data_IF_060528553913
#
_entry.id   IF_060528553913
#
_cell.length_a   1.000
_cell.length_b   1.000
_cell.length_c   1.000
_cell.angle_alpha   90.00
_cell.angle_beta   90.00
_cell.angle_gamma   90.00
#
_symmetry.space_group_name_H-M   'P 1'
#
loop_
_entity.id
_entity.type
_entity.pdbx_description
1 polymer ?
#
# COMPACT_ATOMS: atom_id res chain seq x y z
N UNK A 1 -2.33 7.79 -14.39
CA UNK A 1 -2.94 8.37 -15.40
C UNK A 1 -2.46 10.13 -14.59
N UNK A 2 -2.84 10.62 -13.42
CA UNK A 2 -2.49 11.69 -13.18
C UNK A 2 -1.31 12.01 -13.02
N UNK A 3 -0.25 11.46 -12.58
CA UNK A 3 1.11 11.67 -12.98
C UNK A 3 1.26 12.32 -14.57
N UNK A 4 1.14 11.15 -15.32
CA UNK A 4 1.02 11.14 -17.40
C UNK A 4 0.50 12.26 -17.40
N UNK A 5 -0.24 12.48 -16.82
CA UNK A 5 -1.14 13.62 -17.38
C UNK A 5 -0.21 15.14 -17.18
N UNK A 6 0.23 15.20 -15.95
CA UNK A 6 1.06 16.46 -15.52
C UNK A 6 2.16 16.47 -16.39
N UNK A 7 2.60 15.32 -16.58
CA UNK A 7 3.99 15.32 -17.89
C UNK A 7 3.94 15.72 -18.96
N UNK A 8 3.04 15.05 -19.52
CA UNK A 8 2.50 15.44 -21.22
C UNK A 8 1.91 16.97 -21.28
N UNK A 9 1.29 17.62 -20.24
CA UNK A 9 1.09 18.92 -19.88
C UNK A 9 1.87 19.91 -19.86
N UNK A 10 2.97 19.42 -19.08
CA UNK A 10 4.02 20.27 -17.98
C UNK A 10 3.28 21.34 -17.06
N UNK A 11 2.28 20.44 -16.33
CA UNK A 11 1.34 21.27 -15.46
C UNK A 11 0.83 20.52 -14.32
N UNK A 12 0.51 21.50 -13.21
CA UNK A 12 0.51 20.46 -11.87
C UNK A 12 1.62 21.58 -10.45
N UNK A 13 1.27 21.97 -9.48
CA UNK A 13 2.22 22.62 -8.62
C UNK A 13 2.72 21.10 -7.53
N UNK A 14 1.82 20.43 -7.13
CA UNK A 14 2.23 19.40 -6.39
C UNK A 14 1.85 18.37 -6.74
N UNK A 15 2.46 17.00 -6.30
CA UNK A 15 2.18 15.86 -6.37
C UNK A 15 2.18 15.13 -4.84
N UNK A 16 1.06 14.67 -5.20
CA UNK A 16 0.70 14.09 -3.45
C UNK A 16 -0.23 12.54 -3.96
N UNK A 17 0.32 11.88 -2.92
CA UNK A 17 -0.45 10.15 -2.92
C UNK A 17 0.08 9.19 -3.87
N UNK A 18 1.69 9.47 -4.37
CA UNK A 18 2.49 8.98 -4.70
C UNK A 18 3.47 8.23 -4.10
N UNK A 19 3.11 6.86 -3.81
CA UNK A 19 4.06 5.98 -2.87
C UNK A 19 5.89 5.87 -3.48
N UNK A 20 6.44 5.03 -3.23
CA UNK A 20 8.03 5.03 -3.07
C UNK A 20 7.90 4.75 -4.49
N UNK A 21 7.57 3.53 -5.24
CA UNK A 21 7.81 3.14 -6.29
C UNK A 21 7.49 3.85 -7.58
N UNK A 22 6.44 5.57 -7.22
CA UNK A 22 5.85 6.13 -8.11
C UNK A 22 6.59 7.34 -8.12
N UNK A 23 7.08 7.05 -6.70
CA UNK A 23 7.85 9.08 -6.55
C UNK A 23 9.73 8.69 -7.11
N UNK A 24 10.12 7.46 -6.86
CA UNK A 24 11.01 7.20 -7.60
C UNK A 24 11.91 7.36 -8.92
N UNK A 25 10.33 6.89 -9.85
CA UNK A 25 10.31 7.24 -11.10
C UNK A 25 10.32 8.51 -11.59
N UNK A 26 9.83 9.41 -10.43
CA UNK A 26 9.62 11.13 -11.10
C UNK A 26 10.95 11.44 -10.46
N UNK A 27 11.85 11.27 -9.63
CA UNK A 27 13.24 11.29 -9.49
C UNK A 27 14.42 10.54 -10.11
N UNK A 28 13.99 10.01 -10.81
CA UNK A 28 15.35 9.00 -11.55
C UNK A 28 14.70 9.47 -13.13
N UNK A 29 13.69 10.56 -13.50
CA UNK A 29 13.60 11.33 -14.70
C UNK A 29 13.00 10.19 -15.84
N UNK A 30 11.90 9.15 -15.43
CA UNK A 30 11.05 8.38 -15.91
C UNK A 30 9.86 9.10 -16.94
N UNK A 31 9.30 10.92 -16.08
CA UNK A 31 8.59 11.62 -16.47
C UNK A 31 9.51 12.93 -16.48
N UNK A 32 10.40 12.94 -18.29
CA UNK A 32 10.83 13.79 -18.63
C UNK A 32 11.02 14.98 -18.67
N UNK A 33 9.47 15.30 -18.35
CA UNK A 33 8.67 17.03 -17.94
C UNK A 33 8.30 17.39 -16.91
N UNK A 34 8.58 16.41 -15.74
CA UNK A 34 8.26 16.85 -14.36
C UNK A 34 10.05 16.95 -13.86
N UNK A 35 10.24 18.10 -12.84
CA UNK A 35 11.37 18.34 -12.17
C UNK A 35 10.58 18.73 -10.48
N UNK A 36 11.42 18.47 -9.63
CA UNK A 36 10.87 18.62 -8.23
C UNK A 36 11.63 19.63 -7.88
N UNK A 37 11.07 20.73 -7.17
CA UNK A 37 11.59 21.87 -6.18
C UNK A 37 12.01 21.12 -5.13
N UNK A 38 13.49 21.65 -4.54
CA UNK A 38 13.70 21.91 -3.77
C UNK A 38 13.26 22.43 -2.78
N UNK A 39 12.05 21.98 -1.61
CA UNK A 39 11.29 22.48 -0.40
C UNK A 39 12.15 21.76 0.61
N UNK A 40 11.76 22.31 1.61
CA UNK A 40 11.86 21.42 3.14
C UNK A 40 11.25 21.97 3.88
N UNK A 41 9.73 22.00 4.21
CA UNK A 41 9.08 21.91 5.33
C UNK A 41 9.81 22.34 6.55
N UNK A 42 8.97 22.54 7.53
CA UNK A 42 8.99 23.02 9.36
C UNK A 42 9.21 21.57 10.07
N UNK A 43 7.94 20.52 9.09
CA UNK A 43 7.80 19.63 9.87
C UNK A 43 9.02 18.24 9.12
N UNK A 44 9.92 18.14 8.45
CA UNK A 44 10.48 17.65 7.33
C UNK A 44 11.12 16.24 8.29
N UNK A 45 11.37 17.27 9.64
CA UNK A 45 12.61 16.19 10.43
C UNK A 45 11.09 15.21 11.13
N UNK A 46 10.23 15.34 11.37
CA UNK A 46 9.04 14.56 11.94
C UNK A 46 8.87 13.03 11.01
N UNK A 47 8.57 13.44 9.80
CA UNK A 47 8.68 12.15 8.95
C UNK A 47 9.19 11.06 9.22
N UNK A 48 10.54 11.29 9.69
CA UNK A 48 11.86 10.33 9.78
C UNK A 48 12.31 9.89 8.88
N UNK A 49 11.95 8.35 8.84
CA UNK A 49 12.75 7.92 7.24
C UNK A 49 11.85 7.76 6.08
N UNK A 50 10.42 8.88 6.24
CA UNK A 50 9.92 8.46 5.03
C UNK A 50 10.30 9.71 4.19
N UNK A 51 11.30 10.07 3.67
CA UNK A 51 11.77 11.49 2.98
C UNK A 51 12.76 11.65 1.71
N UNK A 52 12.59 11.80 0.92
CA UNK A 52 13.10 12.07 0.20
C UNK A 52 14.12 13.59 -0.31
N UNK A 53 14.88 13.78 1.09
CA UNK A 53 15.76 15.16 1.37
C UNK A 53 15.53 16.08 0.16
N UNK A 54 14.97 17.45 0.65
CA UNK A 54 14.86 18.59 -0.35
C UNK A 54 13.72 18.25 -1.64
N UNK A 55 13.29 17.36 -1.40
CA UNK A 55 12.30 16.90 -2.84
C UNK A 55 10.60 16.38 -2.30
N UNK A 56 10.84 15.38 -1.78
CA UNK A 56 9.21 14.99 -0.89
C UNK A 56 8.95 14.61 0.39
N UNK A 57 8.12 14.46 0.96
CA UNK A 57 8.08 13.77 2.28
C UNK A 57 6.58 13.25 2.11
N UNK A 58 6.79 11.91 3.23
CA UNK A 58 5.96 11.09 3.59
C UNK A 58 4.85 11.86 4.56
N UNK A 59 3.50 11.85 4.33
CA UNK A 59 2.73 12.34 4.64
C UNK A 59 1.31 11.23 5.28
N UNK A 60 1.11 10.10 4.64
CA UNK A 60 0.35 8.80 4.87
C UNK A 60 0.70 7.84 5.08
N UNK A 61 0.83 6.82 6.10
CA UNK A 61 2.03 5.88 6.14
C UNK A 61 0.64 4.67 6.76
N UNK A 62 0.28 3.79 5.64
CA UNK A 62 -0.23 3.02 5.49
C UNK A 62 0.45 1.20 5.80
N UNK A 63 -0.39 0.66 6.76
CA UNK A 63 -0.42 -0.71 6.51
C UNK A 63 -1.02 -1.61 5.59
N UNK A 64 -0.70 -2.49 5.36
CA UNK A 64 -1.61 -3.46 4.95
C UNK A 64 -2.04 -4.50 5.60
N UNK A 65 -2.78 -4.22 6.40
CA UNK A 65 -3.35 -5.40 7.33
C UNK A 65 -4.52 -6.58 6.79
N UNK A 66 -4.10 -7.79 7.36
CA UNK A 66 -5.18 -9.33 7.07
C UNK A 66 -6.05 -8.96 7.98
N UNK A 67 -7.27 -9.39 7.73
CA UNK A 67 -8.13 -9.55 8.73
C UNK A 67 -8.66 -11.15 8.64
N UNK A 68 -9.17 -11.58 9.95
CA UNK A 68 -10.39 -12.91 9.37
C UNK A 68 -10.97 -13.11 10.02
N UNK A 69 -12.28 -13.69 10.24
CA UNK A 69 -13.53 -14.00 10.44
C UNK A 69 -13.38 -15.14 11.42
N UNK A 70 -13.18 -15.02 12.92
CA UNK A 70 -13.43 -16.20 13.33
C UNK A 70 -14.48 -17.31 13.98
N UNK A 71 -15.65 -16.83 12.98
CA UNK A 71 -16.78 -17.59 13.23
C UNK A 71 -16.84 -18.36 11.72
N UNK A 72 -15.86 -17.82 10.80
CA UNK A 72 -16.25 -18.76 9.43
C UNK A 72 -14.89 -19.67 9.28
N UNK A 73 -13.93 -19.04 9.99
CA UNK A 73 -12.81 -19.72 10.05
C UNK A 73 -13.34 -21.33 10.74
N UNK A 74 -14.02 -20.88 12.28
CA UNK A 74 -13.94 -22.23 13.09
C UNK A 74 -12.96 -21.81 14.27
N UNK A 75 -11.83 -20.69 14.24
CA UNK A 75 -10.97 -20.68 15.24
C UNK A 75 -11.38 -20.53 16.69
N UNK A 76 -12.90 -20.40 16.95
CA UNK A 76 -12.68 -20.50 18.55
C UNK A 76 -12.33 -19.25 19.29
N UNK A 77 -12.26 -18.64 18.76
CA UNK A 77 -11.52 -17.59 19.14
C UNK A 77 -10.00 -17.41 19.31
N UNK A 78 -9.33 -18.39 18.60
CA UNK A 78 -7.58 -18.30 18.75
C UNK A 78 -7.29 -17.42 17.87
N UNK A 79 -6.05 -16.95 17.79
CA UNK A 79 -5.27 -16.23 16.88
C UNK A 79 -4.92 -16.76 15.68
N UNK A 80 -5.11 -16.68 14.44
CA UNK A 80 -4.45 -17.06 13.42
C UNK A 80 -2.92 -16.42 13.40
N UNK A 81 -1.73 -17.29 13.64
CA UNK A 81 -0.66 -16.57 13.70
C UNK A 81 0.82 -17.22 12.64
N UNK A 82 1.30 -16.68 11.78
CA UNK A 82 2.14 -17.48 11.10
C UNK A 82 3.23 -16.99 11.32
N UNK A 83 4.95 -17.68 10.87
CA UNK A 83 5.91 -16.86 11.27
C UNK A 83 6.19 -16.38 10.19
N UNK A 84 5.97 -16.62 8.43
CA UNK A 84 6.01 -15.75 7.56
C UNK A 84 4.72 -15.68 6.42
N UNK A 85 4.92 -14.44 5.54
CA UNK A 85 3.64 -14.17 4.99
C UNK A 85 3.62 -15.50 4.09
N UNK A 86 4.51 -16.32 3.65
CA UNK A 86 4.42 -17.39 2.78
C UNK A 86 3.32 -18.56 3.27
N UNK A 87 3.57 -18.40 4.73
CA UNK A 87 2.95 -19.76 5.48
C UNK A 87 1.20 -19.39 5.41
N UNK A 88 0.79 -18.00 5.04
CA UNK A 88 -0.42 -17.66 5.17
C UNK A 88 -0.76 -18.05 3.95
N UNK A 89 0.07 -18.45 2.69
CA UNK A 89 -0.50 -19.06 1.25
C UNK A 89 -0.64 -20.68 1.30
N UNK A 90 0.10 -21.06 2.11
CA UNK A 90 0.44 -22.74 2.61
C UNK A 90 -0.53 -22.93 3.55
N UNK A 91 -1.41 -22.09 4.20
CA UNK A 91 -2.13 -22.61 5.35
C UNK A 91 -3.60 -23.16 5.17
N UNK A 92 -3.60 -22.92 3.72
CA UNK A 92 -5.15 -23.86 3.25
C UNK A 92 -6.05 -22.97 3.41
N UNK A 93 -6.06 -21.69 3.85
CA UNK A 93 -7.38 -21.49 3.86
C UNK A 93 -7.81 -20.39 2.74
N UNK A 94 -9.03 -20.71 2.33
CA UNK A 94 -9.26 -19.47 0.96
C UNK A 94 -9.22 -18.00 1.52
N UNK A 95 -7.99 -17.23 0.80
CA UNK A 95 -8.21 -15.91 1.07
C UNK A 95 -8.52 -14.99 -0.12
N UNK A 96 -8.90 -13.80 0.13
CA UNK A 96 -9.30 -13.52 -1.31
C UNK A 96 -8.28 -12.24 -1.19
N UNK A 97 -7.75 -11.78 -2.68
CA UNK A 97 -6.97 -11.15 -3.51
C UNK A 97 -7.53 -10.18 -4.57
N UNK A 98 -7.17 -9.39 -4.97
CA UNK A 98 -7.48 -8.69 -6.06
C UNK A 98 -6.86 -9.10 -7.45
N UNK A 99 -7.96 -9.74 -8.54
CA UNK A 99 -6.77 -10.91 -9.49
C UNK A 99 -6.51 -9.82 -10.65
N UNK A 100 -6.12 -8.25 -10.34
CA UNK A 100 -5.76 -7.58 -11.45
C UNK A 100 -4.38 -7.24 -11.40
N UNK A 101 -3.29 -7.90 -12.02
CA UNK A 101 -2.32 -7.03 -12.47
C UNK A 101 -2.36 -5.69 -12.26
N UNK A 102 -1.67 -5.05 -11.44
CA UNK A 102 -1.58 -3.76 -11.59
C UNK A 102 -2.61 -2.47 -10.50
N UNK A 103 -3.14 -3.30 -9.49
CA UNK A 103 -3.37 -2.34 -8.12
C UNK A 103 -2.39 -2.32 -7.33
N UNK A 104 -2.56 -1.29 -6.85
CA UNK A 104 -1.23 -0.77 -5.80
C UNK A 104 -1.22 -1.81 -4.57
N UNK A 105 -2.77 -1.99 -4.35
CA UNK A 105 -3.22 -2.96 -2.60
C UNK A 105 -2.37 -4.27 -3.81
N UNK A 106 -2.59 -4.95 -4.98
CA UNK A 106 -2.17 -6.34 -5.03
C UNK A 106 -0.66 -5.98 -4.89
N UNK A 107 0.07 -5.13 -5.59
CA UNK A 107 1.60 -4.96 -5.32
C UNK A 107 1.94 -5.10 -4.18
N UNK A 108 1.34 -4.73 -3.20
CA UNK A 108 2.04 -4.67 -2.29
C UNK A 108 1.67 -6.08 -1.30
N UNK A 109 0.60 -6.66 -1.28
CA UNK A 109 0.36 -8.11 -0.58
C UNK A 109 1.47 -8.47 -1.03
N UNK A 110 1.97 -9.07 -2.86
CA UNK A 110 2.48 -9.88 -3.55
C UNK A 110 4.06 -9.59 -2.83
N UNK A 111 4.73 -8.32 -2.35
CA UNK A 111 5.76 -7.50 -1.87
C UNK A 111 6.00 -8.27 -0.33
N UNK A 112 4.99 -8.34 0.35
CA UNK A 112 4.84 -8.62 1.56
C UNK A 112 5.07 -10.63 1.58
N UNK A 113 4.40 -10.68 1.23
CA UNK A 113 5.05 -12.55 0.71
C UNK A 113 6.01 -12.85 0.25
N UNK A 114 6.43 -11.88 -0.71
CA UNK A 114 7.72 -12.63 -0.93
C UNK A 114 9.05 -11.86 -0.74
N UNK A 115 8.83 -10.91 0.57
CA UNK A 115 9.58 -10.72 1.99
C UNK A 115 10.67 -12.06 2.12
N UNK A 116 10.39 -12.68 2.56
CA UNK A 116 11.13 -13.83 2.96
C UNK A 116 12.16 -14.18 1.71
N UNK A 117 11.75 -14.19 0.81
CA UNK A 117 12.57 -14.83 -0.36
C UNK A 117 13.34 -13.82 -1.14
N UNK A 118 13.37 -12.36 -0.46
CA UNK A 118 14.39 -11.45 -0.77
C UNK A 118 15.89 -11.90 -0.47
N UNK A 119 16.85 -11.07 -1.10
CA UNK A 119 18.54 -11.37 -0.86
C UNK A 119 18.20 -9.91 -0.43
N UNK A 120 18.62 -10.19 0.23
CA UNK A 120 19.88 -8.25 1.00
C UNK A 120 20.88 -8.41 0.42
N UNK A 121 21.71 -9.34 -0.25
CA UNK A 121 22.61 -8.75 -0.87
C UNK A 121 22.65 -8.62 -2.50
N UNK A 122 21.40 -8.39 -2.95
CA UNK A 122 21.26 -8.12 -4.24
C UNK A 122 21.58 -6.12 -4.23
N UNK A 123 21.52 -5.39 -5.00
CA UNK A 123 21.80 -4.43 -5.22
C UNK A 123 20.56 -3.40 -5.09
N UNK A 124 19.32 -4.22 -5.27
CA UNK A 124 18.23 -3.45 -5.34
C UNK A 124 17.11 -4.10 -4.69
N UNK A 125 17.55 -4.97 -2.99
CA UNK A 125 16.83 -5.75 -2.54
C UNK A 125 15.85 -6.68 -3.54
N UNK A 126 16.28 -7.64 -4.39
CA UNK A 126 15.45 -8.18 -5.01
C UNK A 126 15.40 -9.56 -4.42
N UNK A 127 14.11 -9.80 -5.14
CA UNK A 127 13.42 -11.48 -5.00
C UNK A 127 14.68 -12.21 -5.57
N UNK A 128 15.39 -13.37 -4.62
CA UNK A 128 15.90 -14.25 -4.75
C UNK A 128 15.73 -15.37 -6.17
N UNK A 129 16.79 -16.11 -6.66
CA UNK A 129 16.01 -17.15 -7.24
C UNK A 129 15.44 -17.97 -6.98
N UNK A 130 15.39 -18.17 -5.55
CA UNK A 130 14.49 -19.62 -4.99
C UNK A 130 12.67 -18.51 -4.71
N UNK A 131 13.45 -17.52 -4.30
CA UNK A 131 12.13 -16.60 -4.15
C UNK A 131 11.53 -16.76 -5.75
N UNK A 132 11.71 -16.20 -6.86
CA UNK A 132 11.17 -16.60 -8.10
C UNK A 132 10.49 -17.75 -8.12
N UNK A 133 11.48 -19.42 -7.72
CA UNK A 133 10.88 -20.33 -8.06
C UNK A 133 9.80 -20.41 -7.32
N UNK A 134 9.43 -20.33 -6.12
CA UNK A 134 8.70 -20.32 -5.09
C UNK A 134 7.01 -19.83 -5.52
N UNK A 135 7.64 -18.53 -6.58
CA UNK A 135 6.66 -17.51 -6.46
C UNK A 135 5.72 -18.23 -7.58
N UNK A 136 6.59 -18.88 -8.71
CA UNK A 136 6.40 -19.83 -9.91
C UNK A 136 5.31 -20.89 -9.96
N UNK A 137 5.78 -21.27 -8.76
CA UNK A 137 5.39 -22.68 -8.32
C UNK A 137 3.61 -22.60 -7.15
N UNK A 138 3.71 -21.42 -6.98
CA UNK A 138 2.35 -20.95 -6.55
C UNK A 138 1.37 -19.77 -7.15
N UNK A 139 1.57 -19.60 -8.51
CA UNK A 139 1.34 -19.44 -9.71
C UNK A 139 0.99 -20.79 -10.59
N UNK A 140 1.45 -22.03 -10.48
CA UNK A 140 1.23 -23.00 -11.29
C UNK A 140 -0.26 -23.67 -10.47
N UNK A 141 0.10 -24.40 -8.65
CA UNK A 141 -0.59 -24.40 -8.24
C UNK A 141 -1.95 -23.55 -7.81
N UNK A 142 -2.45 -22.12 -8.51
CA UNK A 142 -3.41 -21.58 -8.61
C UNK A 142 -3.50 -20.62 -7.45
N UNK A 143 -2.34 -20.55 -6.29
CA UNK A 143 -2.36 -19.93 -5.05
C UNK A 143 -2.29 -18.25 -5.11
N UNK A 144 -2.22 -17.83 -6.23
CA UNK A 144 -1.89 -16.38 -6.92
C UNK A 144 -2.85 -16.27 -8.50
N UNK A 145 -3.87 -15.84 -8.38
CA UNK A 145 -5.17 -15.86 -8.78
C UNK A 145 -5.91 -16.93 -9.57
N UNK A 146 -7.34 -16.67 -9.19
CA UNK A 146 -8.07 -16.94 -10.12
C UNK A 146 -9.31 -15.94 -10.28
N UNK A 147 -10.08 -16.05 -11.59
CA UNK A 147 -10.68 -15.09 -12.01
C UNK A 147 -12.14 -14.89 -10.69
N UNK A 148 -12.55 -15.11 -9.95
CA UNK A 148 -12.88 -15.13 -8.69
C UNK A 148 -12.18 -14.57 -7.63
N UNK A 149 -11.36 -13.46 -8.12
CA UNK A 149 -11.31 -12.25 -6.78
C UNK A 149 -11.79 -11.35 -5.81
N UNK A 150 -12.65 -11.74 -4.68
CA UNK A 150 -13.11 -10.86 -4.10
C UNK A 150 -12.05 -9.92 -3.24
N UNK A 151 -12.06 -8.84 -3.30
CA UNK A 151 -11.72 -8.04 -1.98
C UNK A 151 -12.55 -6.89 -1.79
N UNK A 152 -11.80 -6.45 -0.32
CA UNK A 152 -12.26 -5.63 0.26
C UNK A 152 -13.39 -6.43 1.36
N UNK A 153 -13.99 -4.93 1.75
CA UNK A 153 -14.59 -4.88 3.36
C UNK A 153 -16.02 -5.74 3.30
N UNK A 154 -17.17 -5.11 2.27
CA UNK A 154 -18.29 -6.01 2.05
C UNK A 154 -18.36 -7.40 1.98
N UNK A 155 -17.26 -7.98 1.34
CA UNK A 155 -17.37 -9.38 0.96
C UNK A 155 -17.01 -10.06 2.49
N UNK A 156 -16.27 -9.67 3.18
CA UNK A 156 -15.65 -10.18 4.61
C UNK A 156 -16.85 -9.91 5.90
N UNK A 157 -17.52 -9.06 5.53
CA UNK A 157 -18.31 -8.50 6.31
C UNK A 157 -20.10 -9.24 6.28
N UNK A 158 -19.68 -9.70 5.08
CA UNK A 158 -20.94 -10.52 4.36
C UNK A 158 -20.52 -12.08 5.06
N UNK A 159 -19.44 -12.69 4.80
CA UNK A 159 -19.14 -13.99 5.40
C UNK A 159 -19.10 -14.61 3.75
N UNK A 160 -18.81 -13.83 2.82
CA UNK A 160 -18.64 -14.13 1.49
C UNK A 160 -17.44 -14.80 1.33
N UNK A 161 -16.30 -14.53 2.45
CA UNK A 161 -14.75 -14.47 2.52
C UNK A 161 -14.73 -14.58 4.14
N UNK A 162 -13.39 -15.89 4.21
CA UNK A 162 -12.95 -15.82 5.92
C UNK A 162 -12.23 -15.07 6.13
N UNK A 163 -10.97 -14.41 5.05
CA UNK A 163 -9.78 -13.78 4.98
C UNK A 163 -10.00 -12.56 3.97
N UNK A 164 -9.57 -11.28 4.07
CA UNK A 164 -9.43 -9.98 3.76
C UNK A 164 -8.30 -9.29 3.73
N UNK A 165 -7.62 -8.53 2.46
CA UNK A 165 -6.75 -7.85 3.17
C UNK A 165 -7.33 -6.33 2.65
N UNK A 166 -5.98 -5.35 3.59
CA UNK A 166 -6.98 -3.86 3.75
C UNK A 166 -5.61 -2.93 3.94
N UNK A 167 -6.11 -1.95 3.66
CA UNK A 167 -5.16 -0.56 3.98
C UNK A 167 -5.76 -0.42 5.47
N UNK A 168 -4.97 0.45 6.72
CA UNK A 168 -5.25 0.64 7.89
C UNK A 168 -5.94 1.90 7.59
N UNK A 169 -5.96 2.52 6.57
CA UNK A 169 -6.71 3.87 6.40
C UNK A 169 -7.78 3.92 5.97
N UNK A 170 -8.69 2.44 6.06
CA UNK A 170 -9.54 2.10 4.99
C UNK A 170 -10.47 1.42 5.77
N UNK A 171 -9.89 0.90 7.09
CA UNK A 171 -10.57 -0.20 8.04
C UNK A 171 -11.13 0.62 8.79
N UNK A 172 -10.51 1.93 9.61
CA UNK A 172 -11.97 2.52 10.73
C UNK A 172 -13.03 2.87 10.28
N UNK A 173 -12.99 3.58 8.82
CA UNK A 173 -14.41 4.15 8.61
C UNK A 173 -15.52 2.98 8.05
N UNK A 174 -14.89 1.88 7.93
CA UNK A 174 -15.78 0.69 7.40
C UNK A 174 -16.06 0.16 8.61
N UNK A 175 -15.29 -0.30 9.43
CA UNK A 175 -16.30 -0.72 10.80
C UNK A 175 -17.42 -0.27 11.57
N UNK A 176 -17.29 1.11 11.43
CA UNK A 176 -18.36 1.92 11.86
C UNK A 176 -18.94 1.91 10.90
N UNK A 177 -19.57 1.53 9.71
CA UNK A 177 -20.34 1.34 8.76
C UNK A 177 -21.28 0.28 9.08
N UNK A 178 -20.59 -0.77 9.06
CA UNK A 178 -20.27 -2.15 9.35
C UNK A 178 -21.78 -2.78 10.28
N UNK A 179 -21.69 -2.06 11.36
CA UNK A 179 -22.92 -2.50 12.23
C UNK A 179 -24.35 -2.37 12.04
N UNK A 180 -24.52 -1.32 10.54
CA UNK A 180 -25.63 -1.11 10.07
C UNK A 180 -25.97 -2.17 9.22
N UNK A 181 -26.97 -2.95 9.15
CA UNK A 181 -27.42 -3.89 7.63
C UNK A 181 -27.41 -5.50 7.93
N UNK A 182 -26.47 -5.99 8.54
CA UNK A 182 -25.50 -7.05 8.18
C UNK A 182 -26.35 -8.15 9.22
N UNK A 183 -26.45 -8.98 9.37
CA UNK A 183 -27.26 -10.37 9.83
C UNK A 183 -25.86 -10.66 11.29
N UNK A 184 -25.03 -10.50 10.54
CA UNK A 184 -23.42 -10.92 10.92
C UNK A 184 -22.52 -10.16 11.21
N UNK A 185 -22.71 -8.83 11.16
CA UNK A 185 -21.45 -7.36 11.38
C UNK A 185 -20.12 -8.43 11.80
N UNK A 186 -19.07 -7.80 10.87
CA UNK A 186 -18.07 -8.24 11.29
C UNK A 186 -17.03 -7.81 12.52
N UNK A 187 -17.93 -6.43 12.75
CA UNK A 187 -17.45 -5.97 14.34
C UNK A 187 -17.48 -7.07 15.90
N UNK A 188 -18.08 -7.87 15.31
CA UNK A 188 -18.05 -9.11 16.71
C UNK A 188 -17.21 -10.45 16.36
N UNK A 189 -16.94 -10.23 15.12
CA UNK A 189 -16.39 -11.31 15.07
C UNK A 189 -15.09 -11.70 14.07
N UNK A 190 -13.97 -10.10 14.09
CA UNK A 190 -13.04 -10.24 13.30
C UNK A 190 -11.74 -9.91 14.06
N UNK A 191 -10.57 -10.90 13.74
CA UNK A 191 -9.18 -10.46 14.22
C UNK A 191 -8.30 -10.24 13.35
N UNK A 192 -7.02 -9.58 13.97
CA UNK A 192 -6.06 -9.68 12.85
C UNK A 192 -5.04 -10.70 12.57
N UNK A 193 -4.68 -11.43 11.47
CA UNK A 193 -3.59 -12.19 11.32
C UNK A 193 -2.35 -11.41 11.97
N UNK A 194 -1.86 -12.25 12.84
CA UNK A 194 -0.73 -12.15 13.24
C UNK A 194 0.32 -12.77 12.44
N UNK A 195 1.45 -12.00 11.74
CA UNK A 195 2.30 -12.53 11.19
C UNK A 195 4.09 -11.87 11.87
N UNK A 196 4.70 -13.22 11.98
CA UNK A 196 5.97 -13.00 13.13
C UNK A 196 7.01 -11.51 12.05
N UNK A 197 6.90 -11.61 10.82
CA UNK A 197 6.98 -10.56 9.53
C UNK A 197 6.88 -9.21 9.26
N UNK A 198 5.69 -9.03 10.42
CA UNK A 198 5.02 -8.01 10.65
C UNK A 198 4.58 -7.00 9.27
N UNK A 199 3.84 -6.47 9.32
CA UNK A 199 3.11 -5.80 8.22
C UNK A 199 3.86 -4.97 6.73
N UNK A 200 3.54 -5.43 5.90
CA UNK A 200 3.76 -4.33 4.97
C UNK A 200 3.28 -3.19 5.27
N UNK A 201 4.02 -2.19 4.66
CA UNK A 201 3.63 -0.95 4.72
C UNK A 201 4.01 0.00 3.52
N UNK A 202 3.42 1.09 3.14
CA UNK A 202 3.61 2.00 1.96
C UNK A 202 3.28 3.53 3.05
N UNK A 203 4.08 4.48 2.03
CA UNK A 203 4.18 5.70 2.33
C UNK A 203 3.30 6.59 1.33
N UNK A 204 3.01 7.56 1.17
CA UNK A 204 2.10 8.27 0.51
C UNK A 204 3.09 9.66 0.26
N UNK A 205 3.37 10.49 -0.49
CA UNK A 205 4.33 11.13 -0.46
C UNK A 205 3.63 12.53 -1.28
N UNK A 206 3.85 13.48 -0.90
CA UNK A 206 3.78 14.91 -1.04
C UNK A 206 5.17 15.84 -1.77
N UNK A 207 5.61 16.16 -3.08
CA UNK A 207 6.61 17.28 -3.30
C UNK A 207 6.06 17.96 -4.22
N UNK A 208 6.77 19.60 -4.38
CA UNK A 208 6.45 20.32 -5.26
C UNK A 208 6.72 20.22 -6.76
N UNK A 209 6.49 20.71 -7.69
CA UNK A 209 6.67 20.62 -8.84
C UNK A 209 7.04 22.01 -9.22
N UNK A 210 8.54 21.97 -10.06
CA UNK A 210 8.76 23.38 -10.73
C UNK A 210 7.76 23.33 -11.98
N UNK A 211 7.97 24.39 -12.44
CA UNK A 211 7.07 25.32 -13.17
C UNK A 211 7.64 26.45 -13.53
N UNK A 212 7.70 26.29 -15.61
CA UNK A 212 8.10 27.29 -15.96
C UNK A 212 6.96 28.66 -15.93
N UNK A 213 7.65 30.21 -15.59
CA UNK A 213 6.98 30.88 -15.52
C UNK A 213 6.43 31.34 -14.63
N UNK A 214 6.27 30.34 -13.04
CA UNK A 214 5.60 30.79 -11.87
C UNK A 214 6.66 31.74 -11.23
N UNK A 215 5.70 32.57 -11.01
CA UNK A 215 6.56 34.15 -10.03
C UNK A 215 6.77 33.29 -8.52
N UNK A 216 7.73 34.07 -7.68
CA UNK A 216 8.04 33.93 -6.93
C UNK A 216 6.53 34.15 -5.86
N UNK A 217 5.74 35.09 -5.93
CA UNK A 217 4.75 35.45 -5.15
C UNK A 217 3.34 34.09 -5.52
N UNK A 218 3.86 33.24 -6.57
CA UNK A 218 2.49 32.21 -7.33
C UNK A 218 3.76 30.51 -5.95
N UNK A 219 4.84 30.77 -5.99
CA UNK A 219 6.13 30.10 -5.64
C UNK A 219 6.22 29.53 -4.09
N UNK A 220 5.79 30.75 -3.56
CA UNK A 220 5.55 30.95 -1.90
C UNK A 220 4.11 30.49 -1.45
N UNK A 221 2.92 31.04 -2.40
CA UNK A 221 1.61 30.33 -2.03
C UNK A 221 1.53 28.75 -2.14
N UNK A 222 2.58 28.41 -2.86
CA UNK A 222 2.76 26.47 -3.77
C UNK A 222 3.15 26.14 -2.26
N UNK A 223 4.26 26.58 -1.52
CA UNK A 223 4.86 26.03 -0.48
C UNK A 223 4.01 26.01 0.59
N UNK A 224 3.36 27.72 1.06
CA UNK A 224 2.50 27.56 2.34
C UNK A 224 1.53 26.74 1.90
N UNK A 225 0.33 26.24 1.13
CA UNK A 225 -0.05 25.31 0.81
C UNK A 225 0.24 24.23 1.34
N UNK A 226 1.26 23.78 1.02
CA UNK A 226 2.16 22.25 1.25
C UNK A 226 2.29 22.07 2.60
N UNK A 227 2.84 23.36 2.93
CA UNK A 227 3.48 23.72 4.62
C UNK A 227 2.23 23.13 5.16
N UNK A 228 0.85 23.92 5.16
CA UNK A 228 -0.48 23.53 6.17
C UNK A 228 -0.78 22.25 5.50
N UNK A 229 -0.91 21.88 4.72
CA UNK A 229 -1.56 20.28 4.38
C UNK A 229 -0.45 18.89 4.93
N UNK A 230 0.91 19.04 5.19
CA UNK A 230 1.63 18.61 6.26
C UNK A 230 1.67 18.73 7.64
N UNK A 231 0.71 19.89 8.28
CA UNK A 231 0.72 19.99 9.32
C UNK A 231 -0.44 19.74 10.17
#
# INVERSE_FOLDING_TARGET
AAIQAANENKDGDILFGLNETRWSQVVNGTYENLSIMDWNPDWAEEVGEYKYDGQAYGLVIQNVLMLYRTDELGTNGEELHFAHWADVVDSGYTWYRQNKVGGTTNANINSAMLYPFTDPASPAGGISVDGWKTLWKYCAEGKFGGDDWKYGFDPLNKGDVAVSSFYSSSLYGKLDAAAEGSEHPITDCWKLVDIDDGTYYIAEYIGILNKEGRTEEETEAVKAFAEWFGS
#
